data_IF_383046913627
#
_entry.id   IF_383046913627
#
_cell.length_a   1.000
_cell.length_b   1.000
_cell.length_c   1.000
_cell.angle_alpha   90.00
_cell.angle_beta   90.00
_cell.angle_gamma   90.00
#
_symmetry.space_group_name_H-M   'P 1'
#
loop_
_entity.id
_entity.type
_entity.pdbx_description
1 polymer ?
#
# COMPACT_ATOMS: atom_id res chain seq x y z
N UNK A 1 -2.87 -2.96 -1.80
CA UNK A 1 -1.92 -3.34 -1.29
C UNK A 1 -0.76 -3.32 -0.95
N UNK A 2 0.20 -3.56 -0.24
CA UNK A 2 1.32 -2.61 0.28
C UNK A 2 2.83 -3.66 -0.56
N UNK A 3 3.34 -2.72 -1.14
CA UNK A 3 4.34 -3.38 -1.64
C UNK A 3 5.68 -2.71 -1.00
N UNK A 4 5.84 -2.11 -0.14
CA UNK A 4 7.02 -1.61 0.21
C UNK A 4 7.02 -0.48 1.31
N UNK A 5 7.40 -0.71 2.25
CA UNK A 5 7.44 -0.11 4.03
C UNK A 5 8.36 0.61 3.96
N UNK A 6 8.92 2.39 4.72
CA UNK A 6 9.58 3.11 5.13
C UNK A 6 9.67 2.97 6.38
N UNK A 7 10.76 2.62 7.29
CA UNK A 7 10.58 2.45 9.12
C UNK A 7 10.62 4.19 9.44
N UNK A 8 10.74 5.56 8.17
CA UNK A 8 10.10 6.60 9.14
C UNK A 8 9.68 7.31 7.96
N UNK A 9 9.27 8.36 8.21
CA UNK A 9 8.27 9.21 7.21
C UNK A 9 9.28 9.78 6.28
N UNK A 10 9.59 9.29 4.81
CA UNK A 10 10.41 9.65 3.81
C UNK A 10 9.81 10.21 2.46
N UNK A 11 8.51 10.71 2.59
CA UNK A 11 7.75 11.82 1.57
C UNK A 11 8.70 13.39 2.04
N UNK A 12 7.61 14.04 1.31
CA UNK A 12 8.40 15.50 1.24
C UNK A 12 7.58 16.23 2.66
N UNK A 13 7.98 17.22 3.12
CA UNK A 13 7.77 18.44 4.10
C UNK A 13 6.02 18.70 3.56
N UNK A 14 6.35 19.42 2.04
CA UNK A 14 5.22 20.15 1.46
C UNK A 14 3.49 18.93 1.85
N UNK A 15 4.20 17.90 1.73
CA UNK A 15 2.97 16.49 1.85
C UNK A 15 2.62 16.66 3.55
N UNK A 16 3.50 16.47 3.80
CA UNK A 16 3.69 16.59 5.58
C UNK A 16 2.45 17.48 6.19
N UNK A 17 2.78 19.03 5.34
CA UNK A 17 2.18 19.85 5.91
C UNK A 17 0.64 19.98 5.06
N UNK A 18 0.51 19.79 4.25
CA UNK A 18 -1.15 19.21 3.68
C UNK A 18 -1.60 18.44 4.40
N UNK A 19 -1.23 18.10 4.99
CA UNK A 19 -2.24 16.96 6.06
C UNK A 19 -2.55 17.83 7.27
N UNK A 20 -3.90 18.02 7.71
CA UNK A 20 -4.75 18.57 8.65
C UNK A 20 -3.90 18.01 10.12
N UNK A 21 -3.20 18.99 10.53
CA UNK A 21 -2.39 18.94 12.63
C UNK A 21 -3.34 18.33 12.93
N UNK A 22 -4.70 17.54 13.25
CA UNK A 22 -5.47 16.28 13.57
C UNK A 22 -5.40 15.35 13.25
N UNK A 23 -5.07 15.10 12.50
CA UNK A 23 -4.50 13.65 11.97
C UNK A 23 -3.49 13.87 11.31
N UNK A 24 -2.33 14.53 11.23
CA UNK A 24 -1.34 14.23 10.97
C UNK A 24 -0.70 12.94 11.73
N UNK A 25 0.25 11.82 10.74
CA UNK A 25 0.64 10.97 11.09
C UNK A 25 2.02 11.27 12.46
N UNK A 26 2.46 10.22 12.63
CA UNK A 26 4.09 10.64 12.99
C UNK A 26 5.34 9.66 12.31
N UNK A 27 6.07 11.09 12.21
CA UNK A 27 7.66 10.59 11.43
C UNK A 27 8.19 9.44 12.06
N UNK A 28 7.98 9.08 13.29
CA UNK A 28 8.75 7.99 13.95
C UNK A 28 7.75 6.74 13.79
N UNK A 29 7.43 6.16 12.52
CA UNK A 29 6.42 5.02 12.41
C UNK A 29 6.37 4.74 11.41
N UNK A 30 6.60 3.09 11.18
CA UNK A 30 6.40 2.79 9.39
C UNK A 30 5.34 3.27 8.62
N UNK A 31 5.56 3.83 7.46
CA UNK A 31 5.11 4.21 6.41
C UNK A 31 5.06 3.27 5.36
N UNK A 32 3.71 2.89 4.70
CA UNK A 32 3.65 1.91 3.37
C UNK A 32 3.02 2.62 2.03
N UNK A 33 3.84 2.17 1.15
CA UNK A 33 3.18 2.07 0.19
C UNK A 33 2.50 0.90 -0.47
N UNK A 34 1.13 1.61 -0.67
CA UNK A 34 0.52 0.74 -1.38
C UNK A 34 -0.50 1.16 -2.52
N UNK A 35 -0.83 -0.16 -3.42
CA UNK A 35 -1.32 0.00 -4.93
C UNK A 35 -2.76 -0.21 -4.38
N UNK A 36 -3.59 1.43 -4.59
CA UNK A 36 -4.91 1.53 -4.52
C UNK A 36 -5.62 1.68 -6.26
N UNK A 37 -6.71 1.23 -6.16
CA UNK A 37 -7.76 0.84 -7.31
C UNK A 37 -8.81 2.33 -6.94
N UNK A 38 -9.48 2.90 -8.36
CA UNK A 38 -10.37 3.70 -7.89
C UNK A 38 -11.14 2.83 -8.86
N UNK A 39 -12.73 3.95 -9.36
CA UNK A 39 -13.46 3.02 -10.21
C UNK A 39 -13.18 3.17 -11.86
N UNK A 40 -11.62 4.10 -12.10
CA UNK A 40 -11.01 4.19 -13.53
C UNK A 40 -9.42 4.14 -13.49
N UNK A 41 -9.49 3.94 -12.32
CA UNK A 41 -7.72 4.04 -12.51
C UNK A 41 -6.96 3.73 -11.09
N UNK A 42 -5.78 2.55 -11.15
CA UNK A 42 -4.86 2.36 -10.25
C UNK A 42 -3.77 3.48 -10.02
N UNK A 43 -3.65 3.68 -8.59
CA UNK A 43 -1.95 4.55 -8.25
C UNK A 43 -1.37 4.29 -7.17
N UNK A 44 -0.69 4.46 -6.81
CA UNK A 44 0.32 4.45 -5.69
C UNK A 44 -0.08 5.53 -4.62
N UNK A 45 -0.57 4.74 -3.14
CA UNK A 45 -1.08 5.43 -2.05
C UNK A 45 0.29 5.24 -0.65
N UNK A 46 0.35 6.48 -0.46
CA UNK A 46 1.76 6.53 0.54
C UNK A 46 0.52 6.69 1.92
N UNK A 47 0.74 5.91 3.11
CA UNK A 47 -0.08 6.05 3.95
C UNK A 47 0.66 5.38 5.38
N UNK A 48 -0.02 5.86 6.33
CA UNK A 48 1.03 5.52 7.54
C UNK A 48 0.21 4.38 8.02
N UNK A 49 0.89 3.37 9.23
CA UNK A 49 0.51 2.49 9.77
C UNK A 49 -0.69 2.45 10.42
N UNK A 50 -0.85 3.49 11.51
CA UNK A 50 -1.78 4.38 12.10
C UNK A 50 -3.11 3.86 11.09
N UNK A 51 -3.30 4.24 9.53
CA UNK A 51 -4.36 4.79 9.49
C UNK A 51 -4.98 3.49 8.12
N UNK A 52 -3.74 2.55 8.77
CA UNK A 52 -3.90 1.14 8.03
C UNK A 52 -5.06 0.27 8.78
N UNK A 53 -5.98 -0.30 8.39
CA UNK A 53 -7.29 -0.84 9.09
C UNK A 53 -6.01 -3.02 8.49
N UNK A 54 -6.25 -3.49 9.08
CA UNK A 54 -5.64 -5.07 8.47
C UNK A 54 -7.11 -5.30 7.58
N UNK A 55 -6.57 -5.82 6.17
CA UNK A 55 -8.08 -6.30 6.16
C UNK A 55 -8.06 -8.02 6.74
N UNK A 56 -9.27 -7.55 6.98
CA UNK A 56 -9.86 -8.95 7.93
C UNK A 56 -10.57 -9.94 6.95
N UNK A 57 -11.16 -9.64 5.65
CA UNK A 57 -11.57 -9.75 5.09
C UNK A 57 -11.11 -11.52 4.07
N UNK A 58 -10.05 -11.28 4.01
CA UNK A 58 -8.76 -12.32 3.58
C UNK A 58 -9.78 -12.87 2.00
N UNK A 59 -10.21 -11.46 1.45
CA UNK A 59 -11.05 -11.56 0.22
C UNK A 59 -9.43 -11.18 -0.83
N UNK A 60 -9.32 -11.35 -2.18
CA UNK A 60 -8.83 -11.23 -3.23
C UNK A 60 -9.10 -9.95 -3.65
N UNK A 61 -8.11 -9.01 -3.86
CA UNK A 61 -8.75 -7.46 -4.42
C UNK A 61 -8.62 -7.89 -5.88
N UNK A 62 -10.16 -7.31 -6.02
CA UNK A 62 -10.67 -7.40 -7.33
C UNK A 62 -10.00 -6.49 -8.33
N UNK A 63 -8.75 -6.78 -8.48
CA UNK A 63 -8.05 -5.15 -9.46
C UNK A 63 -7.49 -6.13 -10.65
N UNK A 64 -7.88 -5.43 -12.05
CA UNK A 64 -7.69 -6.16 -13.18
C UNK A 64 -6.10 -6.30 -13.52
N UNK A 65 -5.23 -5.46 -12.54
CA UNK A 65 -3.91 -5.71 -12.79
C UNK A 65 -3.40 -6.67 -11.32
N UNK A 66 -3.66 -7.28 -10.89
CA UNK A 66 -3.34 -8.24 -9.35
C UNK A 66 -3.13 -9.62 -10.54
N UNK A 67 -3.49 -10.14 -11.38
CA UNK A 67 -2.97 -11.00 -11.66
C UNK A 67 -1.96 -11.00 -12.54
N UNK A 68 -1.53 -10.16 -12.98
CA UNK A 68 0.12 -9.68 -14.17
C UNK A 68 0.79 -9.24 -12.82
N UNK A 69 0.81 -9.07 -11.82
CA UNK A 69 1.37 -8.75 -10.09
C UNK A 69 1.87 -10.19 -9.46
N UNK A 70 0.81 -10.75 -8.85
CA UNK A 70 0.92 -11.76 -8.52
C UNK A 70 0.46 -12.96 -8.80
N UNK A 71 0.89 -14.34 -9.04
CA UNK A 71 0.49 -15.65 -9.45
C UNK A 71 -0.32 -16.39 -8.49
N UNK A 72 -0.99 -16.02 -7.20
CA UNK A 72 -1.69 -16.92 -6.16
C UNK A 72 -2.13 -16.03 -5.20
N UNK A 73 -3.31 -15.83 -4.44
CA UNK A 73 -4.00 -15.28 -3.70
C UNK A 73 -4.00 -16.57 -2.81
N UNK A 74 -3.09 -16.65 -1.33
CA UNK A 74 -2.82 -17.53 -0.83
C UNK A 74 -3.14 -17.36 0.84
N UNK A 75 -4.07 -17.64 1.99
CA UNK A 75 -3.91 -17.55 3.10
C UNK A 75 -3.78 -16.19 3.29
N UNK A 76 -4.56 -15.17 2.81
CA UNK A 76 -5.02 -13.77 2.56
C UNK A 76 -3.97 -13.46 2.27
N UNK A 77 -2.47 -13.73 1.58
CA UNK A 77 -1.32 -12.79 1.10
C UNK A 77 -1.50 -13.28 -0.07
N UNK A 78 -0.41 -12.11 -0.70
CA UNK A 78 -0.55 -12.08 -2.46
C UNK A 78 0.92 -12.93 -2.78
N UNK A 79 0.96 -13.89 -3.84
CA UNK A 79 2.17 -14.34 -3.65
C UNK A 79 2.62 -13.63 -5.42
N UNK A 80 4.11 -13.01 -4.97
CA UNK A 80 4.82 -11.68 -6.49
C UNK A 80 5.15 -13.58 -7.36
N UNK A 81 4.65 -13.00 -8.36
CA UNK A 81 5.34 -13.87 -9.36
C UNK A 81 6.79 -13.29 -9.36
N UNK A 82 7.51 -14.64 -9.62
CA UNK A 82 8.57 -14.00 -9.67
C UNK A 82 9.29 -14.11 -10.93
N UNK A 83 10.16 -12.59 -10.87
CA UNK A 83 10.34 -12.33 -12.15
C UNK A 83 11.78 -13.37 -12.92
N UNK A 84 10.84 -14.10 -14.01
CA UNK A 84 12.06 -14.22 -14.68
C UNK A 84 13.20 -13.22 -15.19
N UNK A 85 14.10 -13.20 -15.15
CA UNK A 85 15.05 -12.27 -15.12
C UNK A 85 15.53 -13.13 -16.56
N UNK A 86 15.79 -12.94 -18.01
CA UNK A 86 15.80 -13.39 -19.14
C UNK A 86 17.35 -12.53 -19.78
#
# INVERSE_FOLDING_TARGET
MIFDVDPTFANTEEWWQSIPEHIRPRKDQPFYHLLAENEENSYVAYVSEQNLLPDESGEPIGHSQAPLIFQSFDHGHYTLRPRISH
#
